data_IF_885401635569
#
_entry.id   IF_885401635569
#
_cell.length_a   1.000
_cell.length_b   1.000
_cell.length_c   1.000
_cell.angle_alpha   90.00
_cell.angle_beta   90.00
_cell.angle_gamma   90.00
#
_symmetry.space_group_name_H-M   'P 1'
#
loop_
_entity.id
_entity.type
_entity.pdbx_description
1 polymer ?
#
# COMPACT_ATOMS: atom_id res chain seq x y z
N UNK A 1 19.15 18.34 -6.31
CA UNK A 1 18.09 17.47 -7.20
C UNK A 1 16.50 17.86 -6.36
N UNK A 2 16.58 17.23 -5.20
CA UNK A 2 15.46 17.19 -4.51
C UNK A 2 14.79 18.70 -4.56
N UNK A 3 15.32 19.75 -4.38
CA UNK A 3 14.97 21.24 -4.73
C UNK A 3 14.07 21.58 -5.94
N UNK A 4 14.83 20.66 -7.23
CA UNK A 4 14.28 20.95 -8.34
C UNK A 4 12.93 20.15 -8.57
N UNK A 5 12.66 19.19 -8.14
CA UNK A 5 12.09 18.33 -7.84
C UNK A 5 10.81 18.76 -6.70
N UNK A 6 10.58 19.26 -5.72
CA UNK A 6 9.91 20.39 -4.97
C UNK A 6 9.12 21.04 -5.83
N UNK A 7 10.02 21.79 -6.44
CA UNK A 7 9.41 23.25 -7.43
C UNK A 7 8.57 22.27 -8.72
N UNK A 8 8.66 21.34 -9.46
CA UNK A 8 7.92 20.93 -10.34
C UNK A 8 6.74 20.46 -9.93
N UNK A 9 6.33 19.98 -8.55
CA UNK A 9 4.86 19.90 -8.05
C UNK A 9 4.42 20.84 -7.70
N UNK A 10 4.52 22.22 -8.03
CA UNK A 10 4.02 24.06 -7.83
C UNK A 10 3.20 24.16 -9.51
N UNK A 11 2.75 23.51 -9.83
CA UNK A 11 2.20 23.72 -11.70
C UNK A 11 0.59 23.46 -11.23
N UNK A 12 0.39 24.97 -10.92
CA UNK A 12 -0.90 25.29 -10.62
C UNK A 12 -1.86 25.19 -12.23
N UNK A 13 -2.00 24.26 -11.75
CA UNK A 13 -3.76 23.45 -12.75
C UNK A 13 -4.25 22.34 -12.45
N UNK A 14 -3.62 22.21 -11.69
CA UNK A 14 -4.51 20.27 -11.11
C UNK A 14 -5.78 20.84 -10.24
N UNK A 15 -6.92 20.57 -10.40
CA UNK A 15 -8.37 20.78 -10.27
C UNK A 15 -8.29 20.89 -8.77
N UNK A 16 -8.00 21.86 -7.79
CA UNK A 16 -7.79 21.36 -6.48
C UNK A 16 -9.05 20.99 -6.10
N UNK A 17 -10.08 21.12 -6.12
CA UNK A 17 -11.21 20.49 -5.96
C UNK A 17 -11.26 18.81 -6.23
N UNK A 18 -10.81 18.84 -7.53
CA UNK A 18 -10.86 17.38 -7.92
C UNK A 18 -10.07 16.62 -6.59
N UNK A 19 -8.66 16.49 -6.44
CA UNK A 19 -8.25 16.17 -5.32
C UNK A 19 -8.48 16.15 -3.97
N UNK A 20 -9.74 16.82 -3.89
CA UNK A 20 -9.83 17.04 -2.51
C UNK A 20 -11.08 16.33 -2.50
N UNK A 21 -12.02 16.19 -3.56
CA UNK A 21 -13.13 14.89 -4.08
C UNK A 21 -12.49 13.65 -3.78
N UNK A 22 -11.20 13.39 -4.65
CA UNK A 22 -10.56 12.13 -4.27
C UNK A 22 -9.65 11.58 -2.96
N UNK A 23 -9.44 12.50 -2.32
CA UNK A 23 -8.83 12.52 -0.77
C UNK A 23 -9.86 11.78 -0.03
N UNK A 24 -11.02 12.34 0.17
CA UNK A 24 -12.80 12.01 0.85
C UNK A 24 -13.03 11.06 0.13
N UNK A 25 -12.94 10.58 -1.28
CA UNK A 25 -13.52 9.17 -1.71
C UNK A 25 -12.16 8.34 -0.77
N UNK A 26 -10.78 8.20 -0.96
CA UNK A 26 -10.10 7.68 -0.71
C UNK A 26 -10.19 6.70 1.30
N UNK A 27 -10.38 8.05 2.13
CA UNK A 27 -10.80 7.88 3.28
C UNK A 27 -12.20 7.20 3.48
N UNK A 28 -13.14 7.44 2.68
CA UNK A 28 -14.17 6.88 2.72
C UNK A 28 -14.12 5.52 2.26
N UNK A 29 -13.46 5.04 1.14
CA UNK A 29 -13.21 3.70 0.74
C UNK A 29 -12.44 2.64 1.29
N UNK A 30 -11.52 3.48 2.59
CA UNK A 30 -11.18 2.71 3.58
C UNK A 30 -11.95 2.43 4.38
N UNK A 31 -12.89 3.20 4.84
CA UNK A 31 -14.21 3.26 5.85
C UNK A 31 -15.01 2.06 5.85
N UNK A 32 -14.86 1.31 4.40
CA UNK A 32 -16.04 0.25 4.17
C UNK A 32 -15.31 -0.93 4.42
N UNK A 33 -14.06 -1.10 4.86
CA UNK A 33 -12.84 -2.27 5.71
C UNK A 33 -13.04 -2.24 7.17
N UNK A 34 -13.63 -1.29 7.87
CA UNK A 34 -13.70 -1.71 8.83
C UNK A 34 -14.60 -2.97 9.70
N UNK A 35 -14.10 -3.28 10.04
CA UNK A 35 -14.10 -4.60 10.80
C UNK A 35 -13.41 -6.14 10.08
N UNK A 36 -12.86 -5.70 9.04
CA UNK A 36 -12.12 -6.73 8.43
C UNK A 36 -10.63 -7.48 8.87
N UNK A 37 -10.96 -8.91 9.19
CA UNK A 37 -9.52 -9.40 10.12
C UNK A 37 -7.94 -9.41 8.96
N UNK A 38 -7.10 -9.39 10.15
CA UNK A 38 -6.13 -9.15 8.98
C UNK A 38 -5.22 -10.31 8.41
N UNK A 39 -5.49 -11.35 8.74
CA UNK A 39 -5.09 -12.44 8.15
C UNK A 39 -5.72 -13.53 8.65
N UNK A 40 -5.81 -14.98 7.78
CA UNK A 40 -6.30 -16.12 7.99
C UNK A 40 -6.16 -16.73 8.98
N UNK A 41 -4.87 -17.09 8.86
CA UNK A 41 -3.89 -17.93 10.22
C UNK A 41 -3.84 -17.35 11.38
N UNK A 42 -4.75 -16.25 11.53
CA UNK A 42 -4.61 -16.17 13.14
C UNK A 42 -6.30 -16.23 13.72
N UNK A 43 -6.50 -16.66 13.20
CA UNK A 43 -8.29 -17.52 13.61
C UNK A 43 -8.74 -18.60 13.21
N UNK A 44 -9.34 -19.84 14.52
CA UNK A 44 -9.54 -20.94 14.51
C UNK A 44 -10.44 -21.29 13.42
N UNK A 45 -10.21 -22.32 12.35
CA UNK A 45 -11.53 -23.21 12.14
C UNK A 45 -12.30 -24.27 12.55
N UNK A 46 -11.53 -24.42 13.99
CA UNK A 46 -12.13 -25.85 15.47
C UNK A 46 -13.39 -25.38 14.97
N UNK A 47 -14.36 -26.20 15.24
CA UNK A 47 -15.46 -26.29 15.64
C UNK A 47 -15.68 -25.85 17.33
N UNK A 48 -14.48 -26.35 17.66
CA UNK A 48 -14.92 -25.89 19.60
C UNK A 48 -14.55 -24.50 19.51
N UNK A 49 -13.93 -23.55 18.76
CA UNK A 49 -12.85 -22.54 18.86
C UNK A 49 -13.30 -21.63 17.90
N UNK A 50 -14.89 -21.99 16.78
CA UNK A 50 -14.45 -21.48 15.97
C UNK A 50 -14.25 -19.70 15.22
N UNK A 51 -13.73 -19.17 15.12
CA UNK A 51 -13.82 -17.60 15.16
C UNK A 51 -14.57 -17.63 13.91
N UNK A 52 -15.23 -16.40 14.03
CA UNK A 52 -16.53 -15.82 13.08
C UNK A 52 -15.89 -15.26 11.68
N UNK A 53 -14.79 -14.64 12.40
CA UNK A 53 -13.41 -14.50 11.04
C UNK A 53 -12.59 -15.33 10.02
N UNK A 54 -12.83 -16.59 10.82
CA UNK A 54 -11.83 -17.38 9.76
C UNK A 54 -13.03 -17.25 8.54
N UNK A 55 -14.15 -17.52 8.35
CA UNK A 55 -14.91 -17.45 6.84
C UNK A 55 -15.11 -15.99 6.65
N UNK A 56 -13.85 -15.20 7.15
CA UNK A 56 -14.55 -13.81 6.22
C UNK A 56 -13.84 -13.71 4.53
N UNK A 57 -14.83 -13.29 3.87
CA UNK A 57 -14.36 -13.28 2.64
C UNK A 57 -13.11 -12.48 1.95
N UNK A 58 -12.49 -12.08 2.67
CA UNK A 58 -11.02 -11.05 2.54
C UNK A 58 -10.04 -10.74 4.01
N UNK A 59 -8.38 -10.80 3.53
CA UNK A 59 -8.51 -10.38 4.73
C UNK A 59 -7.24 -9.52 4.26
N UNK A 60 -7.23 -8.50 5.80
CA UNK A 60 -6.33 -7.40 4.90
C UNK A 60 -5.41 -6.86 5.57
N UNK A 61 -4.03 -6.82 5.71
CA UNK A 61 -3.03 -6.81 6.30
C UNK A 61 -2.62 -4.95 6.40
N UNK A 62 -1.49 -4.17 6.58
CA UNK A 62 -1.31 -2.71 6.64
C UNK A 62 -1.29 -2.19 5.00
N UNK A 63 -0.52 -3.03 4.31
CA UNK A 63 -0.41 -2.71 2.62
C UNK A 63 -1.19 -3.38 1.78
N UNK A 64 -1.87 -4.37 2.20
CA UNK A 64 -3.41 -4.77 1.81
C UNK A 64 -4.66 -3.91 1.52
N UNK A 65 -4.64 -3.55 2.95
CA UNK A 65 -6.14 -2.51 2.96
C UNK A 65 -5.48 -1.28 1.93
N UNK A 66 -4.35 -0.25 2.15
CA UNK A 66 -4.10 0.72 1.43
C UNK A 66 -4.19 0.35 -0.37
N UNK A 67 -3.86 -1.16 -0.16
CA UNK A 67 -3.90 -1.42 -1.99
C UNK A 67 -5.08 -2.04 -2.71
N UNK A 68 -6.00 -2.50 -1.77
CA UNK A 68 -7.14 -2.77 -1.84
C UNK A 68 -8.11 -1.70 -2.06
N UNK A 69 -7.70 -0.51 -1.00
CA UNK A 69 -8.63 1.00 -1.75
C UNK A 69 -8.39 1.63 -2.73
N UNK A 70 -6.60 1.37 -3.22
CA UNK A 70 -6.32 2.21 -4.27
C UNK A 70 -6.96 1.09 -5.43
N UNK A 71 -6.77 0.10 -5.85
CA UNK A 71 -7.89 -0.80 -6.57
C UNK A 71 -8.51 -0.67 -7.01
N UNK A 72 -9.71 -0.57 -5.93
CA UNK A 72 -10.89 0.06 -5.77
C UNK A 72 -11.17 1.12 -6.65
N UNK A 73 -10.64 2.69 -6.53
CA UNK A 73 -10.21 3.56 -6.97
C UNK A 73 -9.96 3.82 -8.42
N UNK A 74 -9.33 2.73 -8.80
CA UNK A 74 -8.54 2.77 -9.86
C UNK A 74 -8.69 3.59 -10.67
N UNK A 75 -10.11 3.81 -11.05
CA UNK A 75 -10.61 4.74 -12.33
C UNK A 75 -10.60 6.22 -12.34
N UNK A 76 -10.62 6.02 -10.93
CA UNK A 76 -10.71 7.70 -10.03
C UNK A 76 -9.55 8.08 -10.33
N UNK A 77 -8.32 7.46 -9.44
CA UNK A 77 -6.88 7.58 -9.36
C UNK A 77 -6.26 7.84 -10.77
N UNK A 78 -6.59 6.79 -11.48
CA UNK A 78 -6.01 6.87 -13.23
C UNK A 78 -4.56 5.91 -13.15
N UNK A 79 -4.38 4.85 -12.31
CA UNK A 79 -3.56 4.10 -12.49
C UNK A 79 -4.37 2.86 -11.44
N UNK A 80 -3.10 1.68 -11.37
CA UNK A 80 -2.99 0.41 -10.96
C UNK A 80 -2.06 0.49 -10.35
N UNK A 81 -2.21 0.69 -8.82
CA UNK A 81 -1.05 -0.05 -8.00
C UNK A 81 -0.57 -1.60 -7.77
N UNK A 82 0.88 -1.26 -7.97
CA UNK A 82 1.44 -2.82 -7.69
C UNK A 82 0.99 -3.60 -6.70
N UNK A 83 1.62 -5.02 -6.86
CA UNK A 83 1.19 -6.03 -5.78
C UNK A 83 2.44 -5.61 -4.76
N UNK A 84 3.20 -4.99 -4.65
CA UNK A 84 3.94 -4.51 -3.81
C UNK A 84 3.71 -4.26 -2.49
N UNK A 85 4.57 -4.49 -1.42
CA UNK A 85 4.68 -4.05 0.01
C UNK A 85 4.66 -2.55 0.44
N UNK A 86 4.63 -2.41 1.59
CA UNK A 86 4.61 -0.98 1.82
C UNK A 86 5.46 -0.22 1.57
N UNK A 87 6.81 -0.51 1.29
CA UNK A 87 7.94 -0.43 0.87
C UNK A 87 8.06 0.20 -0.76
N UNK A 88 7.17 0.00 -1.28
CA UNK A 88 6.90 0.14 -2.75
C UNK A 88 6.05 1.33 -2.54
N UNK A 89 4.92 1.53 -1.54
CA UNK A 89 4.24 2.33 -1.42
C UNK A 89 5.10 3.33 -0.96
N UNK A 90 5.36 3.65 -0.53
CA UNK A 90 6.62 4.66 0.48
C UNK A 90 7.26 5.42 -0.94
N UNK A 91 7.93 4.64 -1.68
CA UNK A 91 8.46 4.55 -2.90
C UNK A 91 8.16 5.49 -3.79
N UNK A 92 6.54 5.34 -3.90
CA UNK A 92 5.98 6.17 -4.86
C UNK A 92 5.01 7.39 -4.23
N UNK A 93 5.35 7.76 -2.70
CA UNK A 93 5.08 8.91 -2.62
C UNK A 93 6.12 9.83 -2.09
N UNK A 94 7.04 10.77 -3.18
CA UNK A 94 8.04 11.68 -2.60
C UNK A 94 8.03 12.67 -1.86
N UNK A 95 6.38 13.18 -1.78
CA UNK A 95 6.05 14.20 -0.93
C UNK A 95 6.54 14.05 0.34
N UNK A 96 7.35 14.55 1.55
CA UNK A 96 7.51 14.44 2.85
C UNK A 96 6.87 15.44 3.33
N UNK A 97 6.09 15.22 4.68
CA UNK A 97 5.44 16.16 5.41
C UNK A 97 6.53 16.39 6.59
N UNK A 98 6.61 17.21 6.80
CA UNK A 98 7.75 17.45 8.08
C UNK A 98 7.09 17.27 9.61
N UNK A 99 5.97 17.92 9.22
CA UNK A 99 5.05 18.00 10.86
C UNK A 99 3.48 17.05 10.75
N UNK A 100 4.06 16.60 12.27
CA UNK A 100 2.18 16.17 11.87
C UNK A 100 1.00 17.20 12.34
N UNK A 101 0.89 17.66 12.19
CA UNK A 101 -0.15 19.22 12.10
C UNK A 101 -0.10 19.43 10.90
N UNK A 102 0.74 18.85 9.85
CA UNK A 102 0.55 19.70 8.32
C UNK A 102 -0.27 18.01 7.38
N UNK A 103 -0.64 17.13 8.37
CA UNK A 103 -0.88 16.10 7.87
C UNK A 103 -2.41 16.20 7.72
N UNK A 104 -3.11 15.28 6.67
CA UNK A 104 -4.23 15.93 6.33
C UNK A 104 -4.71 14.24 5.95
N UNK A 105 -6.35 14.09 6.22
CA UNK A 105 -6.82 13.09 6.19
C UNK A 105 -6.50 12.49 5.13
N UNK A 106 -6.39 11.24 4.60
CA UNK A 106 -5.80 10.34 3.72
C UNK A 106 -4.55 10.17 3.27
N UNK A 107 -3.52 11.23 4.11
CA UNK A 107 -2.08 10.94 3.82
C UNK A 107 -1.70 9.78 4.34
N UNK A 108 -0.46 9.30 4.42
CA UNK A 108 0.08 7.98 4.71
C UNK A 108 1.21 8.34 5.92
N UNK A 109 0.98 7.38 6.83
CA UNK A 109 2.23 7.39 7.98
C UNK A 109 2.90 5.92 7.82
N UNK A 110 3.56 5.80 7.34
CA UNK A 110 5.08 4.83 7.11
C UNK A 110 5.89 4.83 8.31
N UNK A 111 5.59 3.40 9.13
CA UNK A 111 6.72 3.01 10.12
C UNK A 111 7.86 2.04 9.89
N UNK A 112 9.19 2.39 9.90
CA UNK A 112 10.28 1.66 10.02
C UNK A 112 10.09 0.83 10.88
N UNK A 113 11.14 -0.12 11.03
CA UNK A 113 11.48 -1.12 12.57
C UNK A 113 12.25 -2.35 11.65
N UNK A 114 13.36 -2.67 13.26
CA UNK A 114 13.89 -4.06 13.32
C UNK A 114 13.30 -4.97 13.33
N UNK A 115 12.93 -5.96 12.85
CA UNK A 115 12.30 -7.08 13.20
C UNK A 115 12.88 -7.82 14.70
N UNK A 116 12.35 -8.34 15.29
CA UNK A 116 12.95 -8.82 16.64
C UNK A 116 13.23 -10.08 16.37
N UNK A 117 12.63 -10.81 15.50
CA UNK A 117 13.09 -12.08 14.68
C UNK A 117 13.76 -12.07 13.61
N UNK A 118 15.09 -12.18 13.79
CA UNK A 118 16.25 -12.28 12.61
C UNK A 118 15.90 -13.16 11.54
N UNK A 119 15.30 -13.87 11.70
CA UNK A 119 14.01 -14.67 10.33
C UNK A 119 13.48 -14.57 9.55
N UNK A 120 12.90 -13.32 9.73
CA UNK A 120 11.90 -12.79 9.16
C UNK A 120 12.94 -11.76 7.91
N UNK A 121 12.16 -11.65 6.93
CA UNK A 121 12.66 -11.08 5.86
C UNK A 121 12.57 -9.59 6.16
N UNK A 122 14.02 -9.46 5.81
CA UNK A 122 14.28 -7.29 6.18
C UNK A 122 13.13 -7.15 4.96
N UNK A 123 12.65 -5.99 5.10
CA UNK A 123 12.12 -5.04 4.35
C UNK A 123 12.58 -4.30 3.59
N UNK A 124 12.60 -3.28 2.05
CA UNK A 124 13.22 -2.26 2.02
C UNK A 124 13.09 -0.93 2.57
N UNK A 125 14.19 0.00 3.07
CA UNK A 125 14.15 0.75 4.08
C UNK A 125 13.90 0.07 5.61
N UNK A 126 13.64 -1.01 5.71
CA UNK A 126 13.03 -1.35 7.22
C UNK A 126 11.70 -1.33 6.92
N UNK A 127 11.07 -0.83 6.02
CA UNK A 127 9.87 -0.86 6.49
C UNK A 127 8.57 -1.76 6.95
N UNK A 128 7.80 -1.28 8.07
CA UNK A 128 7.33 -2.92 8.58
C UNK A 128 5.96 -2.36 8.77
N UNK A 129 5.19 -0.65 8.37
CA UNK A 129 4.18 -0.93 8.22
C UNK A 129 3.82 1.02 8.05
N UNK A 130 1.89 0.14 7.75
CA UNK A 130 1.87 1.75 6.53
C UNK A 130 0.33 2.21 7.23
N UNK A 131 -0.32 3.22 7.50
CA UNK A 131 -1.46 3.23 8.16
C UNK A 131 -2.05 4.79 7.29
N UNK A 132 -3.15 4.88 7.15
CA UNK A 132 -4.07 5.82 6.31
C UNK A 132 -4.36 6.94 7.81
N UNK A 133 -3.83 8.39 7.43
CA UNK A 133 -4.24 9.53 8.55
C UNK A 133 -5.44 9.67 8.10
N UNK A 134 -6.31 9.71 9.57
CA UNK A 134 -8.15 9.94 9.45
C UNK A 134 -7.88 11.41 9.68
N UNK A 135 -7.48 12.29 10.48
CA UNK A 135 -7.42 13.32 10.41
C UNK A 135 -7.97 14.54 11.65
N UNK A 136 -8.62 13.52 12.44
CA UNK A 136 -8.98 13.70 13.92
C UNK A 136 -7.98 13.67 14.74
N UNK A 137 -7.20 14.65 14.77
CA UNK A 137 -5.95 14.60 15.76
C UNK A 137 -4.91 13.55 14.93
N UNK A 138 -4.19 12.59 15.86
CA UNK A 138 -3.15 11.46 15.88
C UNK A 138 -4.01 10.29 15.21
N UNK A 139 -5.66 10.36 14.96
CA UNK A 139 -6.00 9.37 14.41
C UNK A 139 -5.56 8.42 13.31
N UNK A 140 -5.45 7.26 12.86
CA UNK A 140 -5.18 6.50 11.75
C UNK A 140 -6.16 5.42 11.64
N UNK A 141 -6.60 5.10 10.00
CA UNK A 141 -7.44 4.25 9.85
C UNK A 141 -6.03 2.98 9.88
N UNK A 142 -6.18 1.69 9.98
CA UNK A 142 -5.06 0.95 10.39
C UNK A 142 -5.61 -0.52 10.27
N UNK A 143 -4.78 -1.63 10.14
CA UNK A 143 -4.64 -3.21 10.29
C UNK A 143 -3.51 -3.69 10.99
N UNK A 144 -3.07 -3.51 12.33
CA UNK A 144 -1.93 -3.54 13.42
C UNK A 144 -1.24 -4.70 14.15
N UNK A 145 -2.49 -5.86 13.92
CA UNK A 145 -1.88 -7.31 14.76
C UNK A 145 -2.50 -8.31 14.26
N UNK A 146 -2.19 -9.11 14.44
CA UNK A 146 -2.48 -10.56 13.91
C UNK A 146 -3.94 -11.19 14.17
N UNK A 147 -3.88 -10.93 15.05
CA UNK A 147 -5.77 -11.45 15.51
C UNK A 147 -6.53 -9.61 15.25
N UNK A 148 -6.42 -9.14 14.55
CA UNK A 148 -6.14 -7.61 14.78
C UNK A 148 -7.45 -7.71 13.37
N UNK A 149 -8.66 -6.39 13.24
CA UNK A 149 -9.19 -5.99 12.26
C UNK A 149 -9.11 -4.72 11.80
N UNK A 150 -9.37 -4.08 10.97
CA UNK A 150 -9.01 -3.20 10.44
C UNK A 150 -10.11 -2.16 10.95
N UNK A 151 -9.78 -1.08 11.71
CA UNK A 151 -10.42 0.19 12.72
C UNK A 151 -9.58 1.32 12.86
N UNK A 152 -10.19 2.50 13.24
CA UNK A 152 -9.50 3.37 13.45
C UNK A 152 -8.56 3.12 14.84
N UNK A 153 -7.77 3.82 15.08
CA UNK A 153 -7.11 4.13 16.15
C UNK A 153 -6.78 5.28 16.43
N UNK A 154 -6.41 5.31 18.12
CA UNK A 154 -6.29 7.36 18.63
C UNK A 154 -4.86 7.19 18.16
N UNK A 155 -3.95 6.56 18.03
CA UNK A 155 -2.77 7.16 17.68
C UNK A 155 -1.81 6.25 16.69
N UNK A 156 -1.42 7.10 15.69
CA UNK A 156 -0.03 6.46 14.76
C UNK A 156 1.12 5.72 15.67
N UNK A 157 1.30 5.93 16.61
CA UNK A 157 2.53 5.49 17.58
C UNK A 157 1.42 4.62 18.82
N UNK A 158 2.37 3.20 18.58
CA UNK A 158 1.64 2.29 18.79
C UNK A 158 3.54 1.13 19.38
N UNK A 159 3.47 0.53 20.28
CA UNK A 159 4.53 -0.70 20.67
C UNK A 159 3.85 -2.05 19.90
N UNK A 160 5.11 -2.27 18.90
CA UNK A 160 4.65 -3.38 17.96
C UNK A 160 5.49 -4.69 18.72
N UNK A 161 4.89 -5.51 18.96
CA UNK A 161 5.89 -6.91 19.78
C UNK A 161 6.82 -7.51 18.55
N UNK A 162 6.59 -6.81 17.30
CA UNK A 162 7.09 -8.29 16.01
C UNK A 162 8.81 -7.18 15.82
N UNK A 163 8.36 -6.15 15.80
CA UNK A 163 10.11 -4.81 15.31
C UNK A 163 9.89 -3.82 16.53
N UNK A 164 10.75 -3.52 16.79
CA UNK A 164 11.62 -2.54 17.47
C UNK A 164 12.24 -1.14 16.72
N UNK A 165 12.71 -0.50 17.63
CA UNK A 165 13.21 1.00 16.84
C UNK A 165 12.71 1.57 15.86
N UNK A 166 11.29 1.85 15.97
CA UNK A 166 10.51 2.64 15.04
C UNK A 166 11.05 3.58 14.79
N UNK A 167 10.72 4.47 13.69
CA UNK A 167 10.74 5.54 13.50
C UNK A 167 9.58 5.80 12.10
N UNK A 168 9.25 6.96 11.65
CA UNK A 168 7.95 7.36 11.42
C UNK A 168 8.16 8.70 10.48
N UNK A 169 7.44 8.03 9.29
CA UNK A 169 7.44 8.75 7.99
C UNK A 169 5.92 9.05 7.59
N UNK A 170 5.94 10.74 7.26
CA UNK A 170 4.72 11.28 7.06
C UNK A 170 4.68 11.33 5.41
N UNK A 171 3.94 11.02 4.96
CA UNK A 171 3.75 11.21 3.03
C UNK A 171 2.48 11.49 2.79
N UNK A 172 2.28 12.12 2.26
CA UNK A 172 1.40 12.52 1.23
C UNK A 172 1.08 12.34 0.01
N UNK A 173 -0.75 12.01 -0.06
CA UNK A 173 -1.01 11.37 -1.45
C UNK A 173 -1.39 11.72 -2.53
N UNK A 174 -0.95 13.31 -2.25
CA UNK A 174 -0.78 14.79 -3.35
C UNK A 174 -0.30 13.66 -4.89
N UNK A 175 0.54 13.24 -4.65
CA UNK A 175 1.87 12.19 -5.74
C UNK A 175 0.11 11.47 -6.54
N UNK A 176 -0.07 10.76 -5.91
CA UNK A 176 -1.22 9.99 -5.96
C UNK A 176 -2.95 10.26 -5.86
N UNK A 177 -3.03 11.48 -6.05
CA UNK A 177 -4.50 12.27 -6.42
C UNK A 177 -4.06 12.66 -7.42
N UNK A 178 -2.96 13.42 -8.32
CA UNK A 178 -2.65 13.60 -9.46
C UNK A 178 -2.42 12.79 -10.93
N UNK A 179 -2.66 11.22 -10.23
CA UNK A 179 -2.77 10.04 -11.16
C UNK A 179 -1.06 9.43 -11.15
N UNK A 180 -0.05 9.96 -10.66
CA UNK A 180 0.92 9.30 -10.59
C UNK A 180 1.32 8.49 -9.93
N UNK A 181 1.86 6.78 -9.85
CA UNK A 181 2.06 5.67 -9.47
C UNK A 181 3.31 4.88 -10.12
N UNK A 182 4.33 5.56 -10.00
CA UNK A 182 5.74 5.32 -10.06
C UNK A 182 7.04 5.30 -8.93
N UNK A 183 7.64 4.70 -8.82
CA UNK A 183 8.50 4.64 -7.63
C UNK A 183 9.96 5.72 -8.08
N UNK A 184 10.38 6.68 -7.20
CA UNK A 184 11.08 7.48 -7.31
C UNK A 184 12.19 7.14 -6.43
N UNK A 185 12.42 5.95 -6.16
CA UNK A 185 13.68 5.71 -5.17
C UNK A 185 14.79 5.15 -5.91
N UNK A 186 15.62 5.82 -6.60
CA UNK A 186 16.60 5.09 -7.39
C UNK A 186 17.19 3.73 -6.98
N UNK A 187 17.82 3.45 -5.83
CA UNK A 187 18.19 2.36 -4.80
C UNK A 187 17.89 0.57 -5.62
N UNK A 188 16.31 1.12 -5.61
CA UNK A 188 14.88 0.02 -5.66
C UNK A 188 14.16 -0.77 -6.97
N UNK A 189 14.71 -1.01 -7.64
CA UNK A 189 13.60 -1.44 -9.02
C UNK A 189 12.57 -2.27 -8.44
N UNK A 190 11.28 -1.81 -8.83
CA UNK A 190 10.58 -2.62 -8.64
C UNK A 190 10.07 -3.25 -10.05
N UNK A 191 10.39 -4.18 -10.41
CA UNK A 191 10.60 -4.80 -11.58
C UNK A 191 8.87 -6.01 -11.60
N UNK A 192 8.36 -6.53 -11.95
CA UNK A 192 7.49 -7.89 -12.19
C UNK A 192 8.57 -9.08 -13.14
N UNK A 193 8.60 -10.12 -12.31
CA UNK A 193 9.51 -11.26 -12.63
C UNK A 193 8.38 -11.45 -13.83
N UNK A 194 9.07 -11.56 -15.17
CA UNK A 194 8.40 -11.74 -16.34
C UNK A 194 8.96 -13.48 -16.11
N UNK A 195 7.54 -14.12 -15.43
CA UNK A 195 8.03 -15.89 -15.34
C UNK A 195 7.66 -16.08 -16.49
N UNK A 196 8.96 -16.69 -17.14
CA UNK A 196 9.29 -17.47 -18.37
C UNK A 196 9.06 -19.20 -17.95
N UNK A 197 7.61 -19.71 -17.64
CA UNK A 197 7.32 -21.47 -18.14
C UNK A 197 8.36 -22.04 -18.67
N UNK A 198 9.02 -22.91 -17.49
CA UNK A 198 10.34 -24.06 -17.82
C UNK A 198 9.91 -24.69 -18.96
N UNK A 199 10.76 -25.32 -20.00
CA UNK A 199 10.64 -26.30 -20.75
C UNK A 199 9.20 -27.56 -20.61
N UNK A 200 8.77 -27.87 -19.13
CA UNK A 200 8.26 -28.74 -19.11
C UNK A 200 7.05 -28.03 -18.40
N UNK A 201 7.10 -27.03 -18.46
CA UNK A 201 5.34 -26.17 -17.58
C UNK A 201 4.32 -26.51 -18.36
N UNK A 202 3.14 -27.17 -18.13
CA UNK A 202 1.71 -26.68 -19.21
C UNK A 202 1.77 -25.34 -19.75
N UNK A 203 2.13 -24.54 -19.14
CA UNK A 203 2.14 -22.99 -19.39
C UNK A 203 2.94 -22.80 -20.42
N UNK A 204 4.13 -23.53 -20.94
CA UNK A 204 4.71 -23.15 -22.38
C UNK A 204 3.74 -22.90 -23.36
N UNK A 205 2.96 -21.92 -24.24
CA UNK A 205 2.82 -21.88 -25.59
C UNK A 205 3.24 -22.46 -26.48
N UNK A 206 2.53 -23.63 -26.70
CA UNK A 206 2.87 -24.39 -28.09
C UNK A 206 3.53 -23.87 -29.09
N UNK A 207 4.62 -24.29 -29.65
CA UNK A 207 5.76 -23.25 -30.65
C UNK A 207 4.91 -23.49 -32.60
N UNK A 208 3.65 -24.11 -32.23
CA UNK A 208 3.00 -24.56 -33.81
C UNK A 208 1.90 -23.55 -33.70
N UNK A 209 1.80 -22.40 -33.08
CA UNK A 209 0.93 -20.85 -33.55
C UNK A 209 1.73 -19.80 -34.15
N UNK A 210 2.56 -19.86 -34.23
CA UNK A 210 3.49 -18.88 -35.03
C UNK A 210 3.52 -19.41 -36.34
N UNK A 211 2.77 -19.26 -37.10
CA UNK A 211 2.38 -19.67 -38.62
C UNK A 211 1.89 -18.09 -39.10
N UNK A 212 3.32 -17.71 -39.61
CA UNK A 212 3.58 -16.69 -40.76
C UNK A 212 2.28 -16.24 -41.26
N UNK A 213 2.01 -14.61 -40.90
CA UNK A 213 1.69 -13.70 -41.74
C UNK A 213 2.65 -11.92 -41.63
N UNK A 214 3.87 -11.72 -42.24
CA UNK A 214 4.30 -10.78 -42.58
C UNK A 214 5.37 -11.20 -43.41
N UNK A 215 5.16 -11.05 -44.79
CA UNK A 215 6.05 -11.08 -46.15
C UNK A 215 5.07 -10.77 -47.20
N UNK A 216 5.20 -9.48 -47.32
CA UNK A 216 5.50 -8.96 -48.67
C UNK A 216 5.54 -7.15 -48.66
N UNK A 217 6.16 -6.50 -48.75
CA UNK A 217 6.66 -5.09 -49.27
C UNK A 217 5.55 -4.11 -49.21
#
# INVERSE_FOLDING_TARGET
EERKMRKRCKNKNVDSAHMERLRIKFVEQAKKYFGVPYAKKYWSADSKYCSPEYNSPIFLDCCGLVRQVLRDLKKEFRFKIGPWNQAYMFDTLPIIIDKEEDMRPGDLVFMSGLYTNKKNKKQRHNMTHVEIWYGDGPKTIGSRWNNGKVQIFDSYRFQAKSFHSEEYYFRSIDTWLRGICKSFCPQHPWRRSKHKPGKKSIFKPDDDELIEEDEKA
#
